data_IF_134899718223
#
_entry.id   IF_134899718223
#
_cell.length_a   1.000
_cell.length_b   1.000
_cell.length_c   1.000
_cell.angle_alpha   90.00
_cell.angle_beta   90.00
_cell.angle_gamma   90.00
#
_symmetry.space_group_name_H-M   'P 1'
#
loop_
_entity.id
_entity.type
_entity.pdbx_description
1 polymer ?
#
# COMPACT_ATOMS: atom_id res chain seq x y z
N UNK A 1 1.18 4.09 1.49
CA UNK A 1 0.58 2.74 0.93
C UNK A 1 0.04 3.29 -0.32
N UNK A 2 0.37 1.82 -1.64
CA UNK A 2 -0.39 2.61 -2.77
C UNK A 2 -1.32 1.44 -3.12
N UNK A 3 -2.86 2.17 -3.40
CA UNK A 3 -4.19 1.25 -3.78
C UNK A 3 -4.92 1.84 -4.89
N UNK A 4 -5.37 0.76 -5.11
CA UNK A 4 -5.99 1.33 -6.92
C UNK A 4 -5.95 0.09 -8.00
N UNK A 5 -5.96 -0.17 -9.24
CA UNK A 5 -5.77 -0.89 -10.08
C UNK A 5 -4.15 -0.68 -10.72
N UNK A 6 -3.45 -1.87 -10.76
CA UNK A 6 -2.11 -2.02 -11.48
C UNK A 6 -1.55 -0.79 -10.40
N UNK A 7 -1.56 -0.88 -8.97
CA UNK A 7 -0.73 -0.27 -7.84
C UNK A 7 0.88 -1.02 -7.57
N UNK A 8 0.82 -2.32 -7.95
CA UNK A 8 1.42 -3.20 -7.73
C UNK A 8 3.28 -3.13 -8.63
N UNK A 9 2.62 -2.57 -10.04
CA UNK A 9 3.54 -1.82 -11.31
C UNK A 9 3.81 -0.95 -11.05
N UNK A 10 3.27 -0.04 -10.81
CA UNK A 10 3.93 1.47 -10.09
C UNK A 10 4.65 1.64 -8.96
N UNK A 11 4.40 0.64 -7.76
CA UNK A 11 5.32 -0.01 -6.68
C UNK A 11 6.61 -0.20 -7.02
N UNK A 12 6.52 -1.08 -7.89
CA UNK A 12 7.83 -1.82 -8.39
C UNK A 12 8.79 -0.74 -9.19
N UNK A 13 8.62 0.02 -10.22
CA UNK A 13 8.91 1.20 -10.68
C UNK A 13 9.14 2.44 -9.80
N UNK A 14 8.76 2.47 -7.92
CA UNK A 14 8.96 3.41 -7.42
C UNK A 14 10.11 2.63 -6.43
N UNK A 15 9.96 1.81 -7.04
CA UNK A 15 11.35 0.98 -5.42
C UNK A 15 12.63 0.61 -6.81
N UNK A 16 12.35 0.48 -8.12
CA UNK A 16 13.47 0.00 -8.73
C UNK A 16 14.91 1.29 -8.62
N UNK A 17 14.92 2.38 -8.22
CA UNK A 17 15.75 3.30 -7.09
C UNK A 17 15.38 3.54 -5.93
N UNK A 18 16.00 2.42 -4.68
CA UNK A 18 15.64 2.73 -3.62
C UNK A 18 16.37 3.84 -3.09
N UNK A 19 16.62 4.85 -3.23
CA UNK A 19 17.12 5.86 -2.29
C UNK A 19 16.28 6.61 -1.55
N UNK A 20 14.81 6.33 -2.22
CA UNK A 20 13.67 7.02 -1.60
C UNK A 20 12.53 6.16 -0.89
N UNK A 21 12.51 5.06 -1.76
CA UNK A 21 11.27 4.07 -1.49
C UNK A 21 12.37 3.13 -1.30
N UNK A 22 11.60 2.91 -0.02
CA UNK A 22 11.75 0.87 0.24
C UNK A 22 10.54 0.13 0.33
N UNK A 23 10.65 -1.16 -0.68
CA UNK A 23 9.36 -2.19 -0.06
C UNK A 23 9.70 -2.66 1.28
N UNK A 24 8.51 -2.37 2.17
CA UNK A 24 8.92 -3.49 3.33
C UNK A 24 8.44 -4.78 3.16
N UNK A 25 9.27 -5.81 3.36
CA UNK A 25 9.58 -7.30 3.04
C UNK A 25 8.96 -7.73 4.68
N UNK A 26 7.82 -9.06 4.09
CA UNK A 26 7.61 -9.78 4.84
C UNK A 26 8.53 -10.78 5.74
N UNK A 27 8.49 -11.15 6.47
CA UNK A 27 9.34 -11.69 7.26
C UNK A 27 8.95 -13.14 7.59
N UNK A 28 9.69 -14.22 7.27
CA UNK A 28 9.23 -15.83 7.33
C UNK A 28 9.38 -16.08 9.23
N UNK A 29 8.09 -16.19 9.57
CA UNK A 29 8.09 -16.44 11.34
C UNK A 29 7.36 -17.93 10.95
N UNK A 30 7.85 -18.92 11.66
CA UNK A 30 7.80 -20.48 12.03
C UNK A 30 7.22 -20.37 13.26
N UNK A 31 6.12 -20.17 14.34
CA UNK A 31 5.46 -20.01 15.23
C UNK A 31 3.96 -21.15 15.40
N UNK A 32 2.95 -20.84 15.91
CA UNK A 32 2.24 -21.42 16.19
C UNK A 32 1.04 -20.11 15.88
N UNK A 33 -0.40 -20.48 15.60
CA UNK A 33 -1.25 -19.32 14.79
C UNK A 33 -1.49 -18.77 16.60
N UNK A 34 -1.94 -19.13 17.67
CA UNK A 34 -1.91 -18.39 18.75
C UNK A 34 -0.66 -17.73 19.10
N UNK A 35 0.50 -17.64 19.08
CA UNK A 35 1.48 -16.83 19.20
C UNK A 35 1.04 -15.84 18.01
N UNK A 36 1.02 -16.20 16.94
CA UNK A 36 0.68 -15.21 15.95
C UNK A 36 -0.64 -13.57 16.18
N UNK A 37 -1.25 -14.56 16.68
CA UNK A 37 -2.84 -14.28 16.48
C UNK A 37 -1.89 -13.31 18.02
N UNK A 38 -1.55 -13.62 19.18
CA UNK A 38 -1.17 -12.83 20.15
C UNK A 38 -0.34 -11.50 19.73
N UNK A 39 0.97 -11.86 18.81
CA UNK A 39 1.98 -10.76 18.28
C UNK A 39 0.94 -9.93 17.64
N UNK A 40 -0.31 -10.03 16.79
CA UNK A 40 -0.93 -9.43 16.40
C UNK A 40 -1.36 -8.28 16.84
N UNK A 41 -2.24 -8.81 18.49
CA UNK A 41 -2.75 -8.13 19.00
C UNK A 41 -1.66 -7.28 19.81
N UNK A 42 -0.61 -7.93 20.33
CA UNK A 42 0.19 -7.01 20.88
C UNK A 42 1.10 -6.00 20.23
N UNK A 43 0.65 -5.72 19.15
CA UNK A 43 1.25 -4.71 17.86
C UNK A 43 2.20 -5.12 17.61
N UNK A 44 3.01 -6.39 17.02
CA UNK A 44 4.32 -6.67 17.01
C UNK A 44 4.41 -6.82 15.71
N UNK A 45 3.25 -7.31 15.03
CA UNK A 45 2.69 -7.56 13.05
C UNK A 45 2.22 -6.46 12.85
N UNK A 46 1.88 -6.07 11.44
CA UNK A 46 0.99 -5.42 11.39
C UNK A 46 0.14 -6.07 10.92
N UNK A 47 0.80 -7.43 10.04
CA UNK A 47 -0.35 -8.29 8.81
C UNK A 47 0.80 -9.95 9.15
N UNK A 48 0.03 -10.99 8.97
CA UNK A 48 0.62 -11.72 8.95
C UNK A 48 -0.15 -12.84 7.97
N UNK A 49 0.48 -13.61 7.05
CA UNK A 49 -0.46 -14.60 6.42
C UNK A 49 0.10 -15.87 6.19
N UNK A 50 -0.79 -16.75 6.52
CA UNK A 50 -0.32 -18.28 6.63
C UNK A 50 0.27 -18.66 5.11
N UNK A 51 1.44 -19.52 5.16
CA UNK A 51 2.21 -19.59 3.66
C UNK A 51 2.41 -21.33 3.85
N UNK A 52 1.35 -22.09 4.24
CA UNK A 52 1.55 -23.72 4.48
C UNK A 52 1.79 -23.87 6.16
N UNK A 53 3.30 -24.04 6.42
CA UNK A 53 3.66 -24.12 7.67
C UNK A 53 4.50 -23.12 8.37
N UNK A 54 4.33 -22.24 7.64
CA UNK A 54 5.04 -20.73 8.16
C UNK A 54 3.54 -18.96 7.69
N UNK A 55 4.16 -18.40 8.38
CA UNK A 55 3.76 -16.96 8.43
C UNK A 55 4.49 -16.20 7.58
N UNK A 56 4.01 -15.42 6.65
CA UNK A 56 4.60 -13.76 5.96
C UNK A 56 4.30 -12.92 6.80
N UNK A 57 5.00 -11.72 7.77
CA UNK A 57 4.84 -11.38 8.49
C UNK A 57 5.31 -10.04 8.16
N UNK A 58 4.63 -9.02 8.59
CA UNK A 58 5.01 -7.68 8.62
C UNK A 58 5.05 -7.37 9.76
N UNK A 59 6.14 -6.96 10.35
CA UNK A 59 6.64 -6.44 11.80
C UNK A 59 6.24 -4.73 11.72
N UNK A 60 5.95 -4.21 12.57
CA UNK A 60 6.16 -2.69 13.05
C UNK A 60 7.45 -2.21 12.97
N UNK A 61 8.54 -3.03 13.91
CA UNK A 61 9.64 -2.72 13.87
C UNK A 61 10.58 -2.57 12.34
N UNK A 62 10.36 -3.37 11.57
CA UNK A 62 10.93 -3.15 10.21
C UNK A 62 10.28 -2.24 9.59
N UNK A 63 8.85 -1.47 9.51
CA UNK A 63 8.65 -0.35 8.99
C UNK A 63 8.86 0.81 9.94
N UNK A 64 9.37 0.98 11.14
CA UNK A 64 10.04 2.19 11.89
C UNK A 64 11.14 2.22 11.58
N UNK A 65 11.84 1.05 11.18
CA UNK A 65 13.25 0.87 10.62
C UNK A 65 13.69 1.83 9.13
N UNK A 66 12.69 1.74 8.57
CA UNK A 66 13.25 2.04 7.39
C UNK A 66 12.91 3.63 7.50
N UNK A 67 11.70 3.75 7.99
CA UNK A 67 11.39 5.21 8.42
C UNK A 67 12.30 6.31 8.76
N UNK A 68 12.78 5.77 9.72
CA UNK A 68 13.95 6.67 10.68
C UNK A 68 15.41 6.44 9.94
N UNK A 69 15.31 5.43 8.63
CA UNK A 69 16.44 5.61 7.80
C UNK A 69 16.37 7.43 6.64
N UNK A 70 15.16 7.80 6.98
CA UNK A 70 14.81 8.81 5.84
C UNK A 70 14.10 8.48 4.60
N UNK A 71 13.87 7.52 4.48
CA UNK A 71 12.91 7.02 3.76
C UNK A 71 11.75 6.27 3.97
N UNK A 72 10.92 6.36 2.22
CA UNK A 72 9.58 6.41 2.48
C UNK A 72 9.27 4.83 2.49
N UNK A 73 8.71 4.07 2.88
CA UNK A 73 8.42 2.41 3.76
C UNK A 73 7.45 2.23 2.39
N UNK A 74 7.54 1.52 1.50
CA UNK A 74 6.45 0.84 0.65
C UNK A 74 5.78 -0.13 1.40
N UNK A 75 4.44 -0.01 2.02
CA UNK A 75 3.69 -1.23 2.40
C UNK A 75 3.17 -1.61 1.40
N UNK A 76 3.01 -3.05 1.88
CA UNK A 76 1.98 -3.94 1.20
C UNK A 76 1.24 -4.67 2.15
N UNK A 77 0.13 -4.20 2.89
CA UNK A 77 -0.55 -4.52 4.13
C UNK A 77 -2.14 -3.91 3.46
N UNK A 78 -3.14 -4.83 4.30
CA UNK A 78 -4.16 -4.69 3.72
C UNK A 78 -4.74 -2.96 4.40
N UNK A 79 -5.19 -2.40 3.91
CA UNK A 79 -6.30 -0.66 4.21
C UNK A 79 -6.93 -0.79 5.29
N UNK A 80 -7.13 -2.04 6.35
CA UNK A 80 -7.27 -2.01 7.95
C UNK A 80 -6.60 -1.93 8.55
N UNK A 81 -5.09 -2.12 8.13
CA UNK A 81 -3.82 -2.28 9.01
C UNK A 81 -3.46 -0.57 9.33
N UNK A 82 -4.18 0.47 8.69
CA UNK A 82 -4.12 1.83 8.95
C UNK A 82 -4.34 2.29 10.29
N UNK A 83 -5.54 1.62 11.00
CA UNK A 83 -5.88 2.22 12.67
C UNK A 83 -4.85 1.22 13.52
N UNK A 84 -4.09 0.43 12.84
CA UNK A 84 -3.15 -0.37 13.87
C UNK A 84 -1.83 0.09 13.51
N UNK A 85 -1.30 1.09 12.40
CA UNK A 85 -0.24 1.59 12.37
C UNK A 85 -0.37 3.19 13.03
N UNK A 86 -1.78 3.61 13.05
CA UNK A 86 -2.21 5.04 13.59
C UNK A 86 -1.62 4.34 15.26
N UNK A 87 -1.94 3.14 15.60
CA UNK A 87 -2.44 2.82 17.26
C UNK A 87 -0.92 2.94 17.61
N UNK A 88 0.12 2.84 16.72
CA UNK A 88 1.83 2.34 16.90
C UNK A 88 2.60 3.94 16.61
N UNK A 89 1.64 5.31 16.30
CA UNK A 89 2.20 6.24 16.02
C UNK A 89 2.73 6.30 14.40
N UNK A 90 2.95 5.38 13.66
CA UNK A 90 2.75 5.60 12.14
C UNK A 90 1.62 6.09 11.43
N UNK A 91 1.78 7.28 10.79
CA UNK A 91 0.72 8.04 9.87
C UNK A 91 1.06 7.38 8.37
N UNK A 92 0.35 6.31 7.91
CA UNK A 92 0.62 5.91 6.35
C UNK A 92 0.31 7.37 5.63
N UNK A 93 0.93 7.86 4.17
CA UNK A 93 0.53 8.48 3.30
C UNK A 93 -0.24 7.47 2.36
N UNK A 94 -1.46 6.96 2.22
CA UNK A 94 -2.11 6.50 1.70
C UNK A 94 -3.30 6.65 0.19
N UNK A 95 -2.57 6.55 -0.84
CA UNK A 95 -2.31 7.06 -2.31
C UNK A 95 -3.51 6.25 -3.04
N UNK A 96 -4.25 6.94 -3.51
CA UNK A 96 -5.66 5.73 -4.80
C UNK A 96 -5.09 5.95 -6.15
N UNK A 97 -4.92 5.46 -6.29
CA UNK A 97 -4.65 5.01 -8.19
C UNK A 97 -6.36 5.60 -9.21
N UNK A 98 -6.67 6.24 -9.19
CA UNK A 98 -8.57 6.19 -9.59
C UNK A 98 -8.48 6.07 -11.38
N UNK A 99 -8.35 5.11 -12.15
CA UNK A 99 -8.86 4.96 -13.00
C UNK A 99 -10.68 5.19 -13.69
N UNK A 100 -10.80 6.27 -14.75
CA UNK A 100 -12.02 6.36 -15.05
C UNK A 100 -12.96 5.14 -15.50
N UNK A 101 -12.21 4.66 -15.57
CA UNK A 101 -13.32 3.10 -16.71
C UNK A 101 -12.11 1.38 -16.76
N UNK A 102 -12.84 0.49 -17.06
CA UNK A 102 -12.48 -1.08 -17.23
C UNK A 102 -11.94 -0.49 -18.24
N UNK A 103 -12.07 -0.10 -19.37
CA UNK A 103 -11.37 0.95 -20.82
C UNK A 103 -9.91 0.83 -20.37
N UNK A 104 -10.00 1.68 -19.46
CA UNK A 104 -8.65 2.76 -19.70
C UNK A 104 -7.98 1.74 -18.46
N UNK A 105 -8.16 0.97 -17.59
CA UNK A 105 -6.94 0.00 -17.29
C UNK A 105 -6.29 -0.94 -18.13
N UNK A 106 -7.73 -1.12 -19.15
CA UNK A 106 -6.92 -2.28 -20.35
C UNK A 106 -5.91 -1.34 -21.21
N UNK A 107 -5.89 -0.34 -21.96
CA UNK A 107 -5.28 0.86 -22.43
C UNK A 107 -3.90 1.13 -21.37
N UNK A 108 -3.65 0.93 -20.68
CA UNK A 108 -2.23 0.99 -19.89
C UNK A 108 -1.43 0.10 -20.66
N UNK A 109 -0.53 0.97 -21.25
CA UNK A 109 0.59 0.07 -22.04
C UNK A 109 2.03 0.05 -21.30
N UNK A 110 2.50 -1.09 -20.98
CA UNK A 110 3.97 -0.74 -20.71
C UNK A 110 4.61 -2.83 -21.06
N UNK A 111 5.92 -2.58 -20.51
CA UNK A 111 6.70 -3.85 -21.39
C UNK A 111 6.58 -4.80 -20.06
N UNK A 112 6.12 -4.58 -19.00
CA UNK A 112 6.14 -5.34 -17.94
C UNK A 112 5.22 -6.07 -17.76
N UNK A 113 3.89 -5.32 -18.48
CA UNK A 113 2.67 -6.02 -18.74
C UNK A 113 2.90 -7.51 -19.64
N UNK A 114 2.41 -8.79 -19.49
CA UNK A 114 2.72 -9.70 -20.43
C UNK A 114 2.07 -9.18 -21.23
N UNK A 115 2.38 -10.21 -22.52
CA UNK A 115 1.52 -9.83 -23.43
C UNK A 115 -0.18 -9.70 -23.98
N UNK A 116 -0.26 -10.95 -22.84
CA UNK A 116 -1.73 -11.31 -22.83
C UNK A 116 -2.37 -9.98 -21.92
N UNK A 117 -2.82 -9.21 -22.74
CA UNK A 117 -3.93 -7.97 -22.75
C UNK A 117 -5.48 -8.74 -21.31
N UNK A 118 -4.70 -7.74 -20.28
CA UNK A 118 -5.75 -8.00 -19.03
C UNK A 118 -6.76 -7.91 -19.61
N UNK A 119 -7.43 -9.57 -19.18
CA UNK A 119 -8.85 -9.97 -19.69
C UNK A 119 -9.99 -8.98 -19.19
N UNK A 120 -11.01 -8.67 -20.14
CA UNK A 120 -12.03 -7.92 -20.13
C UNK A 120 -12.51 -7.90 -18.48
N UNK A 121 -12.65 -9.42 -17.69
CA UNK A 121 -13.05 -9.72 -16.67
C UNK A 121 -11.88 -9.18 -15.74
N UNK A 122 -10.73 -9.65 -15.56
CA UNK A 122 -10.22 -9.08 -14.77
C UNK A 122 -10.23 -7.59 -14.81
N UNK A 123 -9.65 -7.03 -15.53
CA UNK A 123 -9.94 -5.80 -15.66
C UNK A 123 -11.15 -5.15 -15.09
N UNK A 124 -12.59 -5.67 -15.29
CA UNK A 124 -13.96 -5.31 -14.31
C UNK A 124 -13.73 -5.99 -13.09
N UNK A 125 -12.91 -6.73 -12.40
CA UNK A 125 -12.83 -7.14 -11.10
C UNK A 125 -12.33 -5.91 -10.44
N UNK A 126 -10.81 -5.51 -11.03
CA UNK A 126 -10.24 -5.00 -10.39
C UNK A 126 -10.88 -3.45 -10.20
N UNK A 127 -11.76 -2.65 -11.56
CA UNK A 127 -12.59 -1.47 -11.42
C UNK A 127 -13.30 -1.94 -10.33
N UNK A 128 -14.28 -2.80 -10.11
CA UNK A 128 -15.17 -2.85 -9.38
C UNK A 128 -14.57 -3.21 -8.01
N UNK A 129 -13.94 -3.67 -7.74
CA UNK A 129 -12.80 -3.98 -6.14
C UNK A 129 -12.04 -2.54 -6.03
N UNK A 130 -11.61 -1.59 -6.78
CA UNK A 130 -11.39 -0.13 -6.65
C UNK A 130 -12.35 0.89 -5.98
N UNK A 131 -13.48 0.62 -6.78
CA UNK A 131 -14.12 1.62 -6.58
C UNK A 131 -15.10 1.34 -4.88
N UNK A 132 -15.28 0.33 -4.73
CA UNK A 132 -15.28 -0.44 -3.43
C UNK A 132 -13.91 0.03 -2.52
N UNK A 133 -13.19 0.07 -2.46
CA UNK A 133 -11.92 0.40 -1.46
C UNK A 133 -12.05 1.70 -1.41
N UNK A 134 -12.36 2.49 -2.75
CA UNK A 134 -12.29 4.10 -2.23
C UNK A 134 -12.93 4.40 -1.79
N UNK A 135 -15.03 4.17 -1.73
CA UNK A 135 -15.85 3.97 -0.54
C UNK A 135 -15.52 3.94 0.52
N UNK A 136 -14.93 2.26 0.79
CA UNK A 136 -15.15 1.88 2.13
C UNK A 136 -13.86 2.45 3.18
N UNK A 137 -13.09 2.98 2.09
CA UNK A 137 -11.77 3.41 2.98
C UNK A 137 -11.53 4.96 2.61
N UNK A 138 -12.52 6.15 2.20
CA UNK A 138 -12.36 7.46 1.89
C UNK A 138 -11.40 7.77 2.75
N UNK A 139 -11.84 8.05 4.15
CA UNK A 139 -11.38 8.34 5.26
C UNK A 139 -9.94 8.15 5.51
N UNK A 140 -9.52 7.18 5.17
CA UNK A 140 -7.67 7.18 5.11
C UNK A 140 -6.91 7.33 3.73
N UNK A 141 -8.40 7.60 2.36
CA UNK A 141 -6.68 8.11 1.44
C UNK A 141 -6.53 9.15 1.53
N UNK A 142 -5.48 9.63 1.65
CA UNK A 142 -4.45 11.52 1.68
C UNK A 142 -5.04 11.94 0.48
N UNK A 143 -4.46 11.45 -0.35
CA UNK A 143 -4.60 11.46 -1.76
C UNK A 143 -5.21 10.78 -3.30
N UNK A 144 -5.38 11.12 -4.09
CA UNK A 144 -6.38 10.81 -4.94
C UNK A 144 -5.77 10.99 -6.39
N UNK A 145 -4.85 9.91 -7.17
CA UNK A 145 -4.18 10.51 -8.31
C UNK A 145 -4.94 9.60 -9.43
N UNK A 146 -5.10 10.54 -10.25
CA UNK A 146 -5.75 9.87 -11.37
C UNK A 146 -5.12 9.07 -12.36
N UNK A 147 -5.67 8.21 -13.00
CA UNK A 147 -4.68 6.95 -13.60
C UNK A 147 -4.36 7.76 -15.06
N UNK A 148 -3.02 7.63 -15.60
CA UNK A 148 -2.89 8.31 -16.84
C UNK A 148 -2.74 7.41 -18.00
N UNK A 149 -1.75 7.33 -18.85
CA UNK A 149 -1.79 6.35 -19.77
C UNK A 149 -0.74 5.12 -20.05
N UNK A 150 0.23 5.41 -19.07
CA UNK A 150 1.51 4.62 -18.50
C UNK A 150 1.48 4.92 -16.96
N UNK A 151 2.40 3.72 -16.48
CA UNK A 151 2.84 3.72 -15.43
C UNK A 151 4.38 4.56 -15.20
N UNK A 152 5.03 5.26 -15.42
CA UNK A 152 5.66 6.60 -15.52
C UNK A 152 5.42 7.43 -15.74
N UNK A 153 3.98 7.89 -15.93
CA UNK A 153 3.24 8.65 -15.68
C UNK A 153 2.67 9.09 -14.05
N UNK A 154 1.96 7.64 -13.99
CA UNK A 154 1.05 7.32 -13.16
C UNK A 154 2.28 7.28 -11.58
N UNK A 155 3.69 7.26 -11.75
CA UNK A 155 4.59 7.22 -10.52
C UNK A 155 5.32 8.37 -10.75
N UNK A 156 5.23 9.45 -11.67
CA UNK A 156 5.41 11.21 -11.12
C UNK A 156 4.04 11.85 -10.30
N UNK A 157 3.28 10.85 -10.82
CA UNK A 157 1.74 12.03 -10.12
C UNK A 157 2.21 11.08 -8.88
N UNK A 158 2.41 9.79 -8.76
CA UNK A 158 2.35 9.20 -6.98
C UNK A 158 3.45 10.43 -5.96
N UNK A 159 4.62 10.63 -6.78
CA UNK A 159 5.87 10.85 -6.17
C UNK A 159 5.50 12.66 -5.62
N UNK A 160 4.68 13.37 -6.45
CA UNK A 160 4.26 14.42 -6.52
C UNK A 160 3.22 14.22 -4.98
N UNK A 161 2.39 13.52 -5.26
CA UNK A 161 1.55 13.69 -4.24
C UNK A 161 2.09 13.09 -2.94
N UNK A 162 2.85 12.16 -2.66
CA UNK A 162 3.76 11.32 -1.84
C UNK A 162 4.64 13.04 -1.58
N UNK A 163 5.47 13.84 -2.25
CA UNK A 163 5.98 15.43 -1.31
C UNK A 163 4.98 15.98 -1.13
N UNK A 164 4.00 16.45 -1.77
CA UNK A 164 2.77 17.34 -1.22
C UNK A 164 1.99 16.93 0.24
N UNK A 165 1.84 15.36 0.03
CA UNK A 165 0.81 14.88 1.61
C UNK A 165 2.16 14.72 2.74
N UNK A 166 3.75 14.41 2.81
CA UNK A 166 5.02 14.86 3.46
C UNK A 166 4.44 16.29 4.26
N UNK A 167 4.58 17.48 3.48
CA UNK A 167 4.43 18.70 3.47
C UNK A 167 3.12 19.27 4.85
N UNK A 168 2.26 18.61 4.44
CA UNK A 168 1.05 18.77 5.44
C UNK A 168 1.29 18.34 7.31
N UNK A 169 0.86 19.07 7.95
CA UNK A 169 0.52 18.96 9.27
C UNK A 169 -0.19 17.86 9.41
N UNK A 170 -0.33 16.65 10.22
CA UNK A 170 -1.24 15.80 10.32
C UNK A 170 -1.45 15.83 11.85
N UNK A 171 -3.04 16.29 12.15
CA UNK A 171 -3.67 16.64 13.13
C UNK A 171 -3.74 15.06 14.05
N UNK A 172 -3.21 14.87 15.14
CA UNK A 172 -3.12 13.31 15.62
C UNK A 172 -4.12 13.65 16.47
N UNK A 173 -5.38 13.24 16.97
CA UNK A 173 -6.19 13.17 18.18
C UNK A 173 -5.35 13.13 19.38
N UNK A 174 -5.72 13.99 20.21
CA UNK A 174 -5.03 14.40 21.49
C UNK A 174 -5.16 13.26 22.56
N UNK A 175 -6.37 12.34 22.50
CA UNK A 175 -7.00 11.60 23.14
C UNK A 175 -7.31 10.26 22.86
N UNK A 176 -6.60 9.04 22.89
CA UNK A 176 -6.72 7.66 23.20
C UNK A 176 -5.54 7.12 23.55
N UNK A 177 -5.31 7.60 24.57
CA UNK A 177 -4.28 6.99 25.83
C UNK A 177 -4.68 5.82 26.58
N UNK A 178 -6.09 4.96 26.40
CA UNK A 178 -5.99 4.35 27.32
C UNK A 178 -6.31 2.84 26.46
#
# INVERSE_FOLDING_TARGET
MLIGPLSEYVLDKLTDQPTEYVRCLPEIVRASASFVEKAMNDLIYLNCRRRGSHFECTSVQAVRDIAESNRHCVLDVPLYCVEKLHQCRIFPIVIFIKFKSVKQIREVKDGRLPAEKLSGKAAKEMYDHASKLEVEYRHFISAIVPAGSSFAYIRTQVVAAVKEEQRKTIWVPSGSLW
#
